data_IF_995149328224
#
_entry.id   IF_995149328224
#
_cell.length_a   1.000
_cell.length_b   1.000
_cell.length_c   1.000
_cell.angle_alpha   90.00
_cell.angle_beta   90.00
_cell.angle_gamma   90.00
#
_symmetry.space_group_name_H-M   'P 1'
#
loop_
_entity.id
_entity.type
_entity.pdbx_description
1 polymer ?
#
# COMPACT_ATOMS: atom_id res chain seq x y z
N UNK A 1 16.37 -12.44 10.03
CA UNK A 1 16.06 -11.78 8.90
C UNK A 1 15.20 -11.04 8.94
N UNK A 2 15.30 -9.91 8.70
CA UNK A 2 14.50 -9.01 8.92
C UNK A 2 14.47 -8.60 7.61
N UNK A 3 13.03 -8.76 7.30
CA UNK A 3 12.34 -8.47 5.56
C UNK A 3 11.27 -8.18 5.81
N UNK A 4 11.29 -6.56 5.47
CA UNK A 4 10.05 -5.72 5.54
C UNK A 4 9.91 -5.35 4.74
N UNK A 5 8.92 -4.82 3.84
CA UNK A 5 8.13 -4.37 2.78
C UNK A 5 7.43 -3.21 2.59
N UNK A 6 7.62 -2.76 1.81
CA UNK A 6 6.75 -1.70 1.73
C UNK A 6 5.77 -1.92 0.21
N UNK A 7 4.53 -1.97 0.30
CA UNK A 7 4.22 -2.73 -1.03
C UNK A 7 2.63 -1.47 -1.21
N UNK A 8 2.61 -1.73 -2.64
CA UNK A 8 1.03 -1.19 -3.34
C UNK A 8 0.02 -2.30 -3.96
N UNK A 9 -0.98 -2.39 -3.62
CA UNK A 9 -1.78 -3.12 -4.42
C UNK A 9 -2.84 -2.42 -4.80
N UNK A 10 -3.62 -2.95 -5.73
CA UNK A 10 -4.67 -2.13 -6.74
C UNK A 10 -6.02 -3.13 -5.91
N UNK A 11 -6.77 -2.24 -5.74
CA UNK A 11 -8.55 -3.14 -4.98
C UNK A 11 -9.03 -3.06 -6.49
N UNK A 12 -10.12 -3.56 -5.90
CA UNK A 12 -11.31 -3.85 -7.07
C UNK A 12 -11.75 -2.40 -7.75
N UNK A 13 -12.10 -2.02 -6.95
CA UNK A 13 -12.83 -1.15 -7.73
C UNK A 13 -11.54 0.21 -8.25
N UNK A 14 -10.23 -0.36 -8.40
CA UNK A 14 -9.14 0.44 -9.47
C UNK A 14 -8.56 1.73 -7.83
N UNK A 15 -9.04 1.70 -7.05
CA UNK A 15 -8.05 2.62 -5.94
C UNK A 15 -6.81 1.53 -5.56
N UNK A 16 -5.60 2.21 -5.58
CA UNK A 16 -4.39 1.94 -5.12
C UNK A 16 -4.36 1.89 -3.14
N UNK A 17 -4.05 0.98 -3.16
CA UNK A 17 -3.38 1.16 -1.30
C UNK A 17 -2.00 0.93 -0.74
N UNK A 18 -1.33 1.24 -0.15
CA UNK A 18 0.06 1.79 0.46
C UNK A 18 0.11 0.73 1.49
N UNK A 19 1.09 -0.19 2.11
CA UNK A 19 0.81 -0.50 3.54
C UNK A 19 2.41 -0.82 3.42
N UNK A 20 2.64 -1.48 4.55
CA UNK A 20 3.95 -2.21 5.02
C UNK A 20 3.66 -3.48 5.99
N UNK A 21 4.81 -4.48 5.48
CA UNK A 21 4.45 -5.72 5.97
C UNK A 21 6.05 -6.44 6.27
N UNK A 22 6.20 -7.12 7.57
CA UNK A 22 7.12 -8.54 7.50
C UNK A 22 7.10 -9.54 6.64
N UNK A 23 5.93 -10.31 6.19
CA UNK A 23 5.26 -11.44 5.28
C UNK A 23 4.51 -10.77 4.14
N UNK A 24 5.10 -10.08 3.15
CA UNK A 24 4.68 -9.73 2.17
C UNK A 24 3.16 -11.13 2.02
N UNK A 25 3.45 -12.27 1.23
CA UNK A 25 2.66 -13.18 0.59
C UNK A 25 1.73 -13.33 1.67
N UNK A 26 1.77 -13.27 2.98
CA UNK A 26 0.60 -13.86 4.09
C UNK A 26 0.28 -12.29 4.43
N UNK A 27 0.25 -11.12 3.92
CA UNK A 27 -0.41 -9.70 4.06
C UNK A 27 -1.27 -9.71 3.21
N UNK A 28 -0.29 -10.05 1.39
CA UNK A 28 -1.51 -10.25 0.75
C UNK A 28 -3.16 -10.70 1.10
N UNK A 29 -2.33 -12.31 1.20
CA UNK A 29 -3.54 -13.31 1.59
C UNK A 29 -4.61 -12.74 2.98
N UNK A 30 -4.41 -12.12 3.65
CA UNK A 30 -4.89 -11.41 4.80
C UNK A 30 -6.04 -10.03 4.18
N UNK A 31 -5.18 -9.58 3.02
CA UNK A 31 -6.06 -8.35 2.68
C UNK A 31 -7.31 -9.09 2.11
N UNK A 32 -7.20 -10.03 1.42
CA UNK A 32 -8.12 -10.81 0.65
C UNK A 32 -8.87 -11.71 1.41
N UNK A 33 -8.70 -11.61 2.51
CA UNK A 33 -9.50 -12.74 3.25
C UNK A 33 -10.39 -11.55 4.22
N UNK A 34 -10.45 -10.62 4.08
CA UNK A 34 -11.01 -9.30 4.73
C UNK A 34 -10.48 -9.15 5.89
N UNK A 35 -8.62 -9.50 6.20
CA UNK A 35 -8.34 -9.77 7.48
C UNK A 35 -7.50 -8.11 7.46
N UNK A 36 -7.14 -7.63 6.46
CA UNK A 36 -6.02 -6.82 6.16
C UNK A 36 -6.75 -5.67 6.60
N UNK A 37 -6.48 -4.40 5.70
CA UNK A 37 -6.88 -3.05 6.24
C UNK A 37 -8.53 -3.11 6.04
N UNK A 38 -8.90 -1.82 7.25
CA UNK A 38 -10.27 -1.86 6.75
C UNK A 38 -10.94 -1.02 5.89
N UNK A 39 -9.60 -0.27 4.72
CA UNK A 39 -9.70 0.00 3.17
C UNK A 39 -9.74 -1.11 2.12
N UNK A 40 -8.84 -2.14 2.97
CA UNK A 40 -9.37 -3.54 1.69
C UNK A 40 -10.33 -4.04 1.66
N UNK A 41 -10.61 -3.95 3.19
CA UNK A 41 -12.09 -4.98 3.18
C UNK A 41 -13.21 -4.95 2.13
N UNK A 42 -13.60 -4.21 2.15
CA UNK A 42 -14.54 -3.93 0.98
C UNK A 42 -14.47 -3.75 -0.66
N UNK A 43 -12.74 -3.89 -0.35
CA UNK A 43 -12.47 -3.46 -1.58
C UNK A 43 -12.16 -4.58 -2.40
N UNK A 44 -12.17 -5.69 -1.90
CA UNK A 44 -11.46 -7.02 -2.55
C UNK A 44 -12.28 -7.59 -3.84
N UNK A 45 -11.39 -7.90 -4.45
CA UNK A 45 -9.88 -8.94 -4.34
C UNK A 45 -8.76 -7.04 -4.81
N UNK A 46 -7.86 -7.80 -3.97
CA UNK A 46 -6.59 -6.78 -4.26
C UNK A 46 -5.85 -7.47 -4.69
N UNK A 47 -4.91 -6.56 -5.89
CA UNK A 47 -3.73 -7.40 -6.33
C UNK A 47 -2.17 -6.68 -6.13
N UNK A 48 -0.90 -7.31 -5.80
CA UNK A 48 -0.03 -6.68 -5.53
C UNK A 48 0.58 -6.03 -6.76
N UNK A 49 0.82 -4.91 -6.81
CA UNK A 49 1.35 -4.44 -7.95
C UNK A 49 2.46 -3.97 -7.42
N UNK A 50 3.46 -3.54 -6.48
CA UNK A 50 4.14 -2.98 -6.39
C UNK A 50 5.20 -3.22 -4.75
N UNK A 51 6.16 -3.77 -5.00
CA UNK A 51 6.94 -3.67 -3.38
C UNK A 51 8.23 -3.78 -3.55
N UNK A 52 8.43 -2.94 -2.50
CA UNK A 52 9.96 -2.85 -1.84
C UNK A 52 10.57 -3.94 -1.17
N UNK A 53 11.82 -4.05 -0.70
CA UNK A 53 12.13 -5.12 0.14
C UNK A 53 13.27 -3.70 1.00
N UNK A 54 12.87 -3.89 2.67
CA UNK A 54 14.21 -3.30 3.23
C UNK A 54 14.50 -3.99 4.45
N UNK A 55 15.86 -3.31 4.84
CA UNK A 55 16.36 -4.24 6.25
C UNK A 55 15.68 -4.29 7.07
N UNK A 56 15.15 -3.18 7.46
CA UNK A 56 13.91 -2.79 8.91
C UNK A 56 12.91 -2.33 8.59
N UNK A 57 12.52 -2.40 9.59
CA UNK A 57 10.80 -1.90 9.71
C UNK A 57 10.82 -0.21 9.47
N UNK A 58 11.64 0.52 9.94
CA UNK A 58 11.54 1.48 10.02
C UNK A 58 11.48 2.26 8.88
N UNK A 59 12.49 1.95 7.60
CA UNK A 59 12.74 2.23 6.44
C UNK A 59 11.83 1.51 5.94
N UNK A 60 10.88 0.83 5.98
CA UNK A 60 9.59 0.41 5.50
C UNK A 60 8.31 1.36 5.75
N UNK A 61 8.17 1.35 7.10
CA UNK A 61 7.09 2.65 7.40
C UNK A 61 7.68 3.95 6.68
N UNK A 62 8.94 4.19 6.46
CA UNK A 62 9.12 5.83 5.98
C UNK A 62 8.58 5.51 4.65
N UNK A 63 9.34 4.54 3.73
CA UNK A 63 8.82 4.46 2.46
C UNK A 63 7.56 4.53 2.53
N UNK A 64 6.68 3.69 3.45
CA UNK A 64 5.08 4.30 3.21
C UNK A 64 4.78 5.13 3.20
N UNK A 65 5.39 5.73 4.61
CA UNK A 65 4.68 7.28 4.57
C UNK A 65 5.38 8.12 3.28
N UNK A 66 6.37 7.99 2.95
CA UNK A 66 6.75 8.92 1.44
C UNK A 66 5.35 8.53 0.30
N UNK A 67 5.66 7.48 0.07
CA UNK A 67 4.55 6.89 -1.03
C UNK A 67 3.33 7.62 -0.24
N UNK A 68 2.45 7.30 0.20
CA UNK A 68 1.65 7.62 0.84
C UNK A 68 1.38 9.15 0.16
N UNK A 69 2.66 9.71 0.65
CA UNK A 69 3.00 11.76 0.52
C UNK A 69 2.63 11.89 -1.19
N UNK A 70 3.07 11.09 -1.77
CA UNK A 70 3.85 11.62 -2.80
C UNK A 70 1.61 10.99 -4.01
N UNK A 71 1.41 10.24 -3.22
CA UNK A 71 0.30 10.18 -3.81
C UNK A 71 -0.76 10.80 -4.11
N UNK A 72 -0.90 11.91 -2.35
CA UNK A 72 -1.54 12.89 -2.67
C UNK A 72 -1.94 13.87 -3.10
N UNK A 73 0.05 14.05 -3.26
CA UNK A 73 0.12 14.88 -4.09
C UNK A 73 0.11 15.46 -5.73
N UNK A 74 -0.32 14.04 -6.23
CA UNK A 74 -0.67 13.55 -7.07
C UNK A 74 -1.75 14.06 -7.55
N UNK A 75 -2.98 13.26 -6.53
CA UNK A 75 -4.20 13.45 -6.87
C UNK A 75 -4.19 15.37 -6.76
N UNK A 76 -3.42 16.09 -5.67
CA UNK A 76 -3.93 17.58 -5.99
C UNK A 76 -3.33 17.94 -7.34
N UNK A 77 -2.02 17.56 -7.94
CA UNK A 77 -1.46 17.89 -9.27
C UNK A 77 -2.71 17.92 -10.78
N UNK A 78 -3.55 16.74 -10.01
CA UNK A 78 -4.42 16.44 -11.36
C UNK A 78 -5.99 16.58 -11.09
N UNK A 79 -5.84 17.61 -9.84
CA UNK A 79 -7.50 18.71 -9.99
C UNK A 79 -7.03 19.85 -10.12
N UNK A 80 -7.02 20.35 -11.85
CA UNK A 80 -6.25 21.83 -11.75
C UNK A 80 -7.28 23.03 -11.14
N UNK A 81 -8.50 22.57 -10.47
CA UNK A 81 -9.32 23.76 -10.02
C UNK A 81 -8.66 24.14 -8.63
N UNK A 82 -7.52 23.43 -8.27
CA UNK A 82 -6.78 23.55 -6.61
C UNK A 82 -6.44 24.29 -6.46
N UNK A 83 -5.76 25.19 -7.80
CA UNK A 83 -4.54 26.11 -7.20
C UNK A 83 -5.09 27.06 -7.82
#
# INVERSE_FOLDING_TARGET
MDENYTYIVRCADGTLYTGWTNDLKKRIKAHNSGKGAKYTKTRRPVELVYFEHFATKEEAMSREYHIKQLKLSLIHISEPTRH
#
